data_IF_905613462889
#
_entry.id   IF_905613462889
#
_cell.length_a   1.000
_cell.length_b   1.000
_cell.length_c   1.000
_cell.angle_alpha   90.00
_cell.angle_beta   90.00
_cell.angle_gamma   90.00
#
_symmetry.space_group_name_H-M   'P 1'
#
loop_
_entity.id
_entity.type
_entity.pdbx_description
1 polymer ?
#
# COMPACT_ATOMS: atom_id res chain seq x y z
N UNK A 1 69.04 48.10 -46.68
CA UNK A 1 67.58 47.08 -45.82
C UNK A 1 68.43 46.15 -45.71
N UNK A 2 68.90 45.39 -45.12
CA UNK A 2 69.71 44.13 -44.47
C UNK A 2 69.17 43.16 -44.70
N UNK A 3 69.73 41.68 -45.14
CA UNK A 3 69.82 40.46 -45.48
C UNK A 3 69.55 39.84 -44.47
N UNK A 4 68.85 38.52 -44.32
CA UNK A 4 69.50 37.50 -44.05
C UNK A 4 68.84 36.13 -44.41
N UNK A 5 69.66 34.96 -44.85
CA UNK A 5 69.64 34.19 -45.59
C UNK A 5 69.09 32.79 -43.89
N UNK A 6 68.78 31.85 -44.44
CA UNK A 6 69.13 30.62 -43.39
C UNK A 6 68.03 29.44 -43.90
N UNK A 7 68.54 28.65 -44.43
CA UNK A 7 68.81 27.18 -44.38
C UNK A 7 67.39 26.28 -43.77
N UNK A 8 66.64 25.06 -44.14
CA UNK A 8 67.02 23.75 -45.16
C UNK A 8 65.80 22.76 -44.70
N UNK A 9 65.62 22.12 -45.58
CA UNK A 9 64.98 20.61 -45.36
C UNK A 9 64.64 19.91 -44.42
N UNK A 10 63.38 19.47 -44.57
CA UNK A 10 62.87 17.79 -43.86
C UNK A 10 61.64 17.71 -43.45
N UNK A 11 61.65 16.17 -43.95
CA UNK A 11 60.29 15.63 -43.24
C UNK A 11 59.10 15.92 -43.15
N UNK A 12 57.86 15.26 -43.89
CA UNK A 12 57.73 13.90 -43.88
C UNK A 12 56.41 13.15 -43.16
N UNK A 13 55.31 13.60 -43.33
CA UNK A 13 54.67 11.74 -43.67
C UNK A 13 54.03 11.39 -41.78
N UNK A 14 54.06 12.35 -41.07
CA UNK A 14 54.01 11.56 -39.58
C UNK A 14 52.54 12.28 -39.02
N UNK A 15 52.05 13.34 -39.49
CA UNK A 15 50.62 13.92 -38.80
C UNK A 15 49.78 13.00 -39.27
N UNK A 16 49.59 12.15 -40.93
CA UNK A 16 47.81 11.84 -41.02
C UNK A 16 47.84 10.55 -40.16
N UNK A 17 49.06 9.86 -39.86
CA UNK A 17 48.48 8.24 -39.24
C UNK A 17 47.95 8.61 -37.89
N UNK A 18 48.83 9.44 -37.08
CA UNK A 18 48.10 10.23 -35.92
C UNK A 18 46.13 10.50 -35.66
N UNK A 19 46.03 11.32 -36.68
CA UNK A 19 44.24 11.76 -36.93
C UNK A 19 43.72 10.32 -37.06
N UNK A 20 44.13 10.10 -37.82
CA UNK A 20 43.36 8.53 -38.35
C UNK A 20 43.23 7.63 -36.79
N UNK A 21 44.35 7.21 -36.24
CA UNK A 21 44.21 6.62 -35.03
C UNK A 21 43.10 6.95 -33.74
N UNK A 22 43.45 8.21 -33.78
CA UNK A 22 42.10 9.06 -32.73
C UNK A 22 40.92 8.87 -33.20
N UNK A 23 40.81 9.16 -34.31
CA UNK A 23 39.22 9.15 -35.10
C UNK A 23 38.75 7.25 -35.01
N UNK A 24 39.78 6.17 -35.41
CA UNK A 24 39.06 5.20 -35.21
C UNK A 24 38.76 4.49 -33.47
N UNK A 25 39.64 4.91 -32.62
CA UNK A 25 39.73 5.08 -31.13
C UNK A 25 37.87 5.60 -30.39
N UNK A 26 37.91 6.38 -31.07
CA UNK A 26 36.32 6.98 -30.55
C UNK A 26 35.01 6.14 -31.26
N UNK A 27 34.95 5.55 -32.36
CA UNK A 27 34.14 4.71 -33.08
C UNK A 27 34.04 3.52 -31.94
N UNK A 28 34.52 3.09 -31.12
CA UNK A 28 34.82 2.03 -30.60
C UNK A 28 34.40 2.14 -28.92
N UNK A 29 34.14 3.28 -28.91
CA UNK A 29 33.21 3.83 -27.72
C UNK A 29 31.77 4.04 -27.79
N UNK A 30 31.75 4.41 -29.31
CA UNK A 30 30.28 5.05 -29.03
C UNK A 30 29.38 3.71 -29.48
N UNK A 31 30.18 2.50 -29.98
CA UNK A 31 29.65 1.41 -30.17
C UNK A 31 29.14 0.30 -28.73
N UNK A 32 29.50 1.10 -27.81
CA UNK A 32 29.27 0.68 -26.31
C UNK A 32 28.26 1.42 -25.56
N UNK A 33 27.66 2.35 -26.42
CA UNK A 33 26.18 2.63 -25.65
C UNK A 33 25.46 1.46 -26.05
N UNK A 34 25.36 1.12 -24.66
CA UNK A 34 24.13 0.11 -24.43
C UNK A 34 23.11 0.48 -25.17
N UNK A 35 21.91 -0.37 -26.47
CA UNK A 35 21.01 -0.52 -26.73
C UNK A 35 20.68 -1.38 -25.50
N UNK A 36 19.31 -0.76 -24.72
CA UNK A 36 18.75 -1.68 -23.68
C UNK A 36 18.23 -2.85 -24.50
N UNK A 37 19.03 -3.94 -23.45
CA UNK A 37 18.36 -5.10 -24.18
C UNK A 37 16.56 -5.13 -23.65
N UNK A 38 15.79 -5.31 -24.92
CA UNK A 38 14.33 -5.63 -25.39
C UNK A 38 13.76 -6.50 -24.10
N UNK A 39 14.57 -7.04 -23.13
CA UNK A 39 14.13 -7.78 -22.20
C UNK A 39 14.48 -6.77 -20.93
N UNK A 40 15.25 -5.82 -20.50
CA UNK A 40 15.34 -5.08 -19.69
C UNK A 40 14.46 -3.70 -19.58
N UNK A 41 13.92 -3.19 -20.72
CA UNK A 41 12.63 -2.57 -21.17
C UNK A 41 11.34 -2.73 -21.31
N UNK A 42 11.32 -4.58 -21.12
CA UNK A 42 10.12 -4.95 -20.94
C UNK A 42 9.84 -5.46 -19.41
N UNK A 43 10.83 -5.60 -18.80
CA UNK A 43 10.87 -5.68 -16.83
C UNK A 43 10.25 -4.29 -16.62
N UNK A 44 10.88 -3.25 -16.69
CA UNK A 44 10.50 -1.73 -16.01
C UNK A 44 9.20 -1.31 -16.10
N UNK A 45 8.65 -2.26 -17.82
CA UNK A 45 6.81 -1.89 -18.05
C UNK A 45 6.24 -2.46 -16.85
N UNK A 46 6.58 -4.13 -16.62
CA UNK A 46 5.84 -5.24 -15.80
C UNK A 46 5.88 -4.09 -14.47
N UNK A 47 6.89 -4.01 -14.13
CA UNK A 47 7.08 -3.41 -12.66
C UNK A 47 6.13 -2.13 -11.76
N UNK A 48 5.99 -0.92 -12.93
CA UNK A 48 5.40 -0.10 -12.26
C UNK A 48 3.46 -0.45 -12.06
N UNK A 49 2.73 -1.27 -13.17
CA UNK A 49 1.64 -1.81 -12.12
C UNK A 49 1.68 -2.28 -11.02
N UNK A 50 2.72 -3.40 -10.93
CA UNK A 50 2.83 -4.07 -9.84
C UNK A 50 3.35 -2.71 -8.49
N UNK A 51 4.07 -2.08 -8.57
CA UNK A 51 4.10 -1.42 -7.50
C UNK A 51 2.68 -0.43 -7.41
N UNK A 52 1.92 -0.15 -8.10
CA UNK A 52 0.62 0.87 -8.17
C UNK A 52 -0.02 0.12 -7.24
N UNK A 53 -0.62 -1.29 -8.24
CA UNK A 53 -1.24 -1.95 -7.49
C UNK A 53 -1.06 -2.33 -5.74
N UNK A 54 0.23 -2.64 -5.99
CA UNK A 54 0.85 -2.72 -3.88
C UNK A 54 0.20 -2.13 -3.32
N UNK A 55 0.54 -0.71 -3.60
CA UNK A 55 0.40 0.71 -3.08
C UNK A 55 -1.02 0.77 -2.89
N UNK A 56 -2.07 0.61 -3.36
CA UNK A 56 -3.40 0.76 -3.66
C UNK A 56 -3.80 -0.03 -2.22
N UNK A 57 -3.29 -1.67 -2.52
CA UNK A 57 -3.45 -2.41 -1.50
C UNK A 57 -3.21 -2.37 -0.23
N UNK A 58 -1.89 -1.74 0.10
CA UNK A 58 -1.23 -1.46 1.60
C UNK A 58 -2.14 0.39 1.89
N UNK A 59 -2.42 1.32 1.37
CA UNK A 59 -3.15 2.42 1.60
C UNK A 59 -4.35 1.61 1.87
N UNK A 60 -5.11 1.05 0.92
CA UNK A 60 -6.59 0.68 1.39
C UNK A 60 -6.86 0.33 2.79
N UNK A 61 -5.96 -1.10 2.69
CA UNK A 61 -5.86 -1.91 4.17
C UNK A 61 -5.91 -1.43 5.13
N UNK A 62 -4.53 -0.74 5.47
CA UNK A 62 -4.41 0.37 5.96
C UNK A 62 -5.07 1.39 6.64
N UNK A 63 -6.04 1.90 5.80
CA UNK A 63 -7.18 3.22 5.69
C UNK A 63 -8.28 1.97 7.11
N UNK A 64 -8.30 0.94 6.29
CA UNK A 64 -9.32 -0.16 6.87
C UNK A 64 -8.99 -0.16 7.94
N UNK A 65 -8.32 -0.93 8.36
CA UNK A 65 -7.67 -1.29 9.57
C UNK A 65 -7.22 -0.46 11.02
N UNK A 66 -6.29 0.88 10.89
CA UNK A 66 -6.35 1.77 11.16
C UNK A 66 -7.58 2.55 11.89
N UNK A 67 -8.30 2.76 10.61
CA UNK A 67 -9.39 3.61 10.85
C UNK A 67 -10.75 2.25 12.05
N UNK A 68 -10.86 1.57 11.97
CA UNK A 68 -11.72 0.29 12.41
C UNK A 68 -10.69 0.39 13.98
N UNK A 69 -9.66 0.14 13.98
CA UNK A 69 -9.06 0.27 15.05
C UNK A 69 -9.25 1.36 16.25
N UNK A 70 -8.84 2.50 15.71
CA UNK A 70 -9.27 3.94 16.59
C UNK A 70 -10.57 3.93 16.79
N UNK A 71 -11.68 3.59 15.48
CA UNK A 71 -12.83 3.25 16.01
C UNK A 71 -13.12 2.77 17.85
N UNK A 72 -12.72 1.83 17.06
CA UNK A 72 -13.06 0.76 18.36
C UNK A 72 -12.06 0.90 19.81
N UNK A 73 -11.28 1.07 20.23
CA UNK A 73 -10.07 1.83 21.08
C UNK A 73 -10.05 3.12 21.50
N UNK A 74 -10.31 4.26 20.45
CA UNK A 74 -10.08 5.68 21.06
C UNK A 74 -11.18 6.22 20.77
N UNK A 75 -11.69 6.11 19.41
CA UNK A 75 -12.83 6.72 18.90
C UNK A 75 -14.64 6.75 19.57
N UNK A 76 -15.43 6.91 18.66
CA UNK A 76 -16.69 6.69 19.32
C UNK A 76 -17.31 5.88 20.26
N UNK A 77 -16.64 4.52 19.44
CA UNK A 77 -17.23 3.12 19.95
C UNK A 77 -16.25 2.79 21.37
N UNK A 78 -15.32 3.56 21.57
CA UNK A 78 -14.57 3.36 23.13
C UNK A 78 -15.11 3.83 23.97
N UNK A 79 -16.03 5.25 23.62
CA UNK A 79 -16.75 6.10 24.31
C UNK A 79 -18.67 5.48 24.69
N UNK A 80 -18.80 4.96 23.73
CA UNK A 80 -20.49 4.53 23.29
C UNK A 80 -20.39 3.62 24.62
N UNK A 81 -19.28 2.14 24.47
CA UNK A 81 -19.25 1.16 24.99
C UNK A 81 -18.80 1.68 26.37
N UNK A 82 -18.58 2.21 27.16
CA UNK A 82 -17.92 2.81 28.41
C UNK A 82 -19.25 3.65 29.07
N UNK A 83 -19.90 2.76 30.20
CA UNK A 83 -21.03 3.40 30.72
C UNK A 83 -20.65 4.44 32.09
N UNK A 84 -19.10 4.50 32.10
CA UNK A 84 -19.01 4.69 33.77
C UNK A 84 -18.25 6.05 32.91
N UNK A 85 -17.94 6.93 32.03
CA UNK A 85 -17.51 8.28 31.17
C UNK A 85 -18.71 9.27 30.68
N UNK A 86 -19.96 7.92 30.27
CA UNK A 86 -20.75 8.43 29.41
C UNK A 86 -21.86 8.67 30.02
N UNK A 87 -22.62 10.59 30.10
CA UNK A 87 -23.32 10.44 30.57
C UNK A 87 -24.74 10.61 29.07
N UNK A 88 -24.33 10.19 28.36
CA UNK A 88 -25.63 10.62 27.60
C UNK A 88 -26.53 9.79 27.60
N UNK A 89 -27.94 9.80 27.46
CA UNK A 89 -29.16 9.08 27.04
C UNK A 89 -28.65 8.32 26.10
N UNK A 90 -29.17 6.65 26.18
CA UNK A 90 -29.03 5.56 25.47
C UNK A 90 -29.43 5.79 24.52
N UNK A 91 -30.82 6.30 23.93
CA UNK A 91 -31.21 7.10 23.04
C UNK A 91 -30.16 7.41 21.89
N UNK A 92 -29.78 8.62 22.49
CA UNK A 92 -28.53 9.14 21.44
C UNK A 92 -27.25 8.12 21.41
N UNK A 93 -26.70 7.26 22.59
CA UNK A 93 -25.64 6.65 22.28
C UNK A 93 -26.27 5.87 20.65
N UNK A 94 -27.67 5.20 20.72
CA UNK A 94 -27.68 3.84 19.87
C UNK A 94 -28.21 4.72 18.26
N UNK A 95 -28.28 6.35 18.30
CA UNK A 95 -28.42 7.30 17.36
C UNK A 95 -26.87 6.99 16.72
N UNK A 96 -25.94 7.73 17.41
CA UNK A 96 -24.32 8.07 16.94
C UNK A 96 -24.32 7.12 16.60
N UNK A 97 -24.12 5.66 17.15
CA UNK A 97 -23.48 4.12 17.04
C UNK A 97 -24.15 4.10 15.04
N UNK A 98 -25.75 4.33 15.25
CA UNK A 98 -26.22 4.01 13.69
C UNK A 98 -26.18 5.12 13.22
N UNK A 99 -26.03 5.87 13.05
CA UNK A 99 -25.16 6.91 11.87
C UNK A 99 -23.69 7.38 11.55
N UNK A 100 -23.11 6.19 12.68
CA UNK A 100 -21.48 6.10 12.66
C UNK A 100 -21.34 4.83 11.10
N UNK A 101 -21.75 3.66 12.18
CA UNK A 101 -22.14 2.44 11.32
C UNK A 101 -22.35 2.48 9.82
N UNK A 102 -23.80 3.23 9.85
CA UNK A 102 -24.18 3.92 8.15
C UNK A 102 -23.02 4.64 7.03
N UNK A 103 -22.35 5.20 7.78
CA UNK A 103 -21.29 6.06 6.86
C UNK A 103 -20.10 5.22 6.53
N UNK A 104 -19.79 4.72 8.07
CA UNK A 104 -18.83 3.37 7.86
C UNK A 104 -18.72 2.57 6.90
N UNK A 105 -20.01 1.98 6.72
CA UNK A 105 -20.37 0.83 5.84
C UNK A 105 -19.74 1.20 4.32
N UNK A 106 -20.58 2.34 4.23
CA UNK A 106 -20.32 3.41 2.79
C UNK A 106 -18.64 3.63 2.58
N UNK A 107 -18.32 4.10 3.50
CA UNK A 107 -16.32 4.37 2.98
C UNK A 107 -15.79 3.14 3.00
N UNK A 108 -15.84 1.89 4.37
CA UNK A 108 -14.95 1.04 4.42
C UNK A 108 -15.30 -0.30 3.64
N UNK A 109 -15.87 -0.38 3.44
CA UNK A 109 -16.55 -1.51 2.17
C UNK A 109 -16.07 -1.77 1.02
N UNK A 110 -15.55 -0.37 0.36
CA UNK A 110 -14.78 0.09 -0.47
C UNK A 110 -13.57 -0.34 -0.96
N UNK A 111 -12.85 0.21 0.36
CA UNK A 111 -11.65 0.24 0.64
C UNK A 111 -11.22 -1.30 1.17
N UNK A 112 -11.75 -2.06 1.37
CA UNK A 112 -11.54 -3.23 1.55
C UNK A 112 -11.43 -4.00 0.26
N UNK A 113 -13.07 -3.56 -0.68
CA UNK A 113 -12.68 -4.12 -1.84
C UNK A 113 -11.88 -3.97 -3.10
N UNK A 114 -11.32 -2.23 -3.06
CA UNK A 114 -10.16 -1.62 -3.71
C UNK A 114 -9.04 -2.72 -3.41
N UNK A 115 -8.78 -2.62 -1.81
CA UNK A 115 -7.49 -3.80 -1.23
C UNK A 115 -7.41 -4.76 -1.39
N UNK A 116 -8.68 -5.62 -2.00
CA UNK A 116 -8.41 -7.18 -2.33
C UNK A 116 -7.95 -6.98 -3.78
N UNK A 117 -9.13 -6.29 -4.91
CA UNK A 117 -8.53 -6.12 -6.10
C UNK A 117 -7.28 -5.90 -6.34
N UNK A 118 -6.81 -5.14 -5.94
CA UNK A 118 -5.19 -4.72 -5.81
C UNK A 118 -4.27 -5.55 -5.60
N UNK A 119 -4.45 -6.45 -4.68
CA UNK A 119 -3.86 -7.50 -4.06
C UNK A 119 -3.72 -8.48 -4.93
N UNK A 120 -5.00 -9.27 -5.31
CA UNK A 120 -5.38 -10.12 -6.59
C UNK A 120 -4.47 -9.33 -7.98
N UNK A 121 -4.30 -8.35 -7.83
CA UNK A 121 -3.52 -8.12 -9.45
C UNK A 121 -1.95 -8.12 -9.65
N UNK A 122 -1.95 -7.86 -8.04
CA UNK A 122 -0.13 -8.41 -7.50
C UNK A 122 -0.05 -10.05 -7.84
N UNK A 123 -0.90 -10.68 -7.23
CA UNK A 123 -0.77 -12.19 -7.47
C UNK A 123 -0.89 -12.44 -8.73
N UNK A 124 -1.54 -11.64 -9.81
CA UNK A 124 -1.06 -11.87 -11.22
C UNK A 124 -0.27 -11.56 -11.52
N UNK A 125 0.09 -10.82 -11.32
CA UNK A 125 1.33 -9.77 -12.35
C UNK A 125 2.61 -10.56 -12.33
N UNK A 126 2.68 -10.44 -10.22
CA UNK A 126 4.17 -11.32 -10.24
C UNK A 126 4.06 -12.67 -9.80
N UNK A 127 4.50 -13.74 -10.31
CA UNK A 127 4.63 -14.97 -9.68
C UNK A 127 5.31 -14.60 -8.61
N UNK A 128 6.17 -14.12 -8.36
CA UNK A 128 7.53 -14.33 -7.10
C UNK A 128 6.38 -13.88 -5.22
N UNK A 129 5.54 -12.94 -5.85
CA UNK A 129 4.80 -12.40 -4.74
C UNK A 129 2.92 -13.06 -4.63
N UNK A 130 3.68 -13.99 -5.40
CA UNK A 130 1.60 -14.25 -5.62
C UNK A 130 1.18 -14.73 -4.33
N UNK A 131 1.71 -15.99 -3.69
CA UNK A 131 0.94 -16.48 -2.52
C UNK A 131 0.74 -15.58 -1.73
N UNK A 132 1.36 -14.38 -1.41
CA UNK A 132 1.70 -13.46 -0.46
C UNK A 132 0.84 -12.52 -0.60
N UNK A 133 0.08 -12.58 -1.84
CA UNK A 133 -0.83 -11.49 -2.68
C UNK A 133 -1.93 -12.23 -2.31
N UNK A 134 -2.19 -13.92 -2.73
CA UNK A 134 -3.36 -14.34 -2.94
C UNK A 134 -3.78 -14.05 -1.01
N UNK A 135 -2.93 -14.20 0.09
CA UNK A 135 -2.99 -14.22 1.34
C UNK A 135 -3.97 -13.21 1.92
N UNK A 136 -3.03 -11.65 1.64
CA UNK A 136 -3.55 -10.31 1.90
C UNK A 136 -4.62 -10.26 1.12
N UNK A 137 -5.10 -10.79 0.34
CA UNK A 137 -6.44 -10.48 -1.02
C UNK A 137 -7.26 -11.25 0.07
N UNK A 138 -7.01 -12.52 0.05
CA UNK A 138 -8.08 -13.45 1.07
C UNK A 138 -8.21 -12.74 2.90
N UNK A 139 -7.34 -12.48 3.23
CA UNK A 139 -7.86 -11.46 4.43
C UNK A 139 -8.78 -10.32 4.37
N UNK A 140 -8.45 -9.62 3.30
CA UNK A 140 -9.20 -8.36 2.84
C UNK A 140 -10.59 -8.62 2.58
N UNK A 141 -10.91 -9.34 1.58
CA UNK A 141 -11.93 -9.86 1.33
C UNK A 141 -12.91 -10.90 2.30
N UNK A 142 -12.03 -11.18 3.17
CA UNK A 142 -12.83 -12.18 4.26
C UNK A 142 -13.56 -11.24 5.53
N UNK A 143 -13.61 -9.82 5.31
CA UNK A 143 -14.08 -8.37 6.15
C UNK A 143 -15.44 -8.29 5.87
N UNK A 144 -15.85 -8.85 4.28
CA UNK A 144 -17.27 -9.37 3.96
C UNK A 144 -18.29 -10.08 4.74
N UNK A 145 -18.17 -11.58 4.58
CA UNK A 145 -18.17 -12.36 5.31
C UNK A 145 -18.70 -12.28 6.45
N UNK A 146 -17.31 -12.05 7.01
CA UNK A 146 -17.55 -11.83 8.27
C UNK A 146 -18.52 -10.62 8.96
N UNK A 147 -18.64 -9.39 8.42
CA UNK A 147 -19.21 -8.61 8.57
C UNK A 147 -20.98 -8.80 8.68
N UNK A 148 -21.18 -9.72 7.46
CA UNK A 148 -22.50 -10.09 6.91
C UNK A 148 -23.11 -11.11 8.22
N UNK A 149 -22.86 -11.81 8.40
CA UNK A 149 -22.63 -13.24 9.19
C UNK A 149 -21.78 -13.36 10.78
N UNK A 150 -20.94 -12.81 10.65
CA UNK A 150 -20.37 -12.29 12.40
C UNK A 150 -21.24 -11.24 12.96
N UNK A 151 -20.80 -9.61 12.47
CA UNK A 151 -21.55 -8.70 12.80
C UNK A 151 -23.02 -8.72 12.56
N UNK A 152 -23.36 -8.66 11.48
CA UNK A 152 -24.91 -9.14 11.13
C UNK A 152 -26.17 -9.06 12.24
N UNK A 153 -26.03 -10.34 13.37
CA UNK A 153 -26.93 -10.06 13.87
C UNK A 153 -26.72 -9.14 15.22
N UNK A 154 -25.13 -8.97 15.54
CA UNK A 154 -25.72 -7.59 16.83
C UNK A 154 -26.01 -6.33 15.86
N UNK A 155 -26.00 -5.79 14.78
CA UNK A 155 -26.14 -4.90 14.11
C UNK A 155 -28.20 -5.03 14.03
N UNK A 156 -28.56 -5.73 13.32
CA UNK A 156 -29.83 -6.04 13.40
C UNK A 156 -30.48 -6.07 15.07
N UNK A 157 -30.49 -6.35 16.36
CA UNK A 157 -30.46 -5.79 17.67
C UNK A 157 -30.28 -4.69 17.98
N UNK A 158 -29.14 -4.37 17.14
CA UNK A 158 -28.64 -2.68 18.03
C UNK A 158 -29.74 -1.47 17.17
N UNK A 159 -29.92 -2.17 15.75
CA UNK A 159 -31.40 -1.44 15.16
C UNK A 159 -32.67 -1.26 15.41
N UNK A 160 -33.04 -2.29 15.97
CA UNK A 160 -34.19 -3.17 16.54
C UNK A 160 -34.13 -1.86 18.13
N UNK A 161 -33.29 -1.98 18.56
CA UNK A 161 -33.28 -1.19 19.46
C UNK A 161 -32.98 0.23 20.11
N UNK A 162 -32.68 0.62 18.93
CA UNK A 162 -32.42 2.14 18.52
C UNK A 162 -33.85 2.41 18.46
N UNK A 163 -34.23 1.87 17.09
CA UNK A 163 -36.01 2.25 17.19
C UNK A 163 -37.00 2.19 18.61
N UNK A 164 -37.09 1.20 19.25
CA UNK A 164 -37.15 1.30 20.29
C UNK A 164 -36.98 1.66 21.43
N UNK A 165 -36.16 2.91 21.06
CA UNK A 165 -35.22 4.38 22.29
C UNK A 165 -35.92 5.28 21.75
N UNK A 166 -36.35 4.97 20.85
CA UNK A 166 -36.90 6.30 19.65
C UNK A 166 -38.49 6.73 20.36
N UNK A 167 -39.24 5.46 20.74
CA UNK A 167 -40.53 5.04 21.00
C UNK A 167 -40.49 5.29 22.46
N UNK A 168 -39.34 5.52 22.91
CA UNK A 168 -39.65 6.12 24.41
C UNK A 168 -39.32 5.10 25.51
N UNK A 169 -38.93 3.90 24.88
CA UNK A 169 -39.13 2.78 25.82
C UNK A 169 -37.36 2.84 26.50
N UNK A 170 -37.55 2.34 28.23
CA UNK A 170 -36.89 3.25 28.87
C UNK A 170 -36.91 2.01 30.00
N UNK A 171 -36.12 1.53 30.52
CA UNK A 171 -35.99 0.47 31.96
C UNK A 171 -34.50 0.18 31.97
N UNK A 172 -33.68 -0.44 33.31
CA UNK A 172 -32.57 -0.46 33.19
C UNK A 172 -32.01 -2.03 32.89
N UNK A 173 -33.48 -2.65 32.66
CA UNK A 173 -32.55 -4.35 32.17
C UNK A 173 -32.69 -4.18 30.05
N UNK A 174 -33.16 -2.66 29.60
CA UNK A 174 -33.14 -2.39 28.21
C UNK A 174 -31.58 -1.74 27.93
N UNK A 175 -31.48 -0.98 29.04
CA UNK A 175 -29.86 0.16 29.17
C UNK A 175 -28.73 -0.90 28.90
N UNK A 176 -28.37 -1.96 30.13
CA UNK A 176 -27.82 -2.97 30.14
C UNK A 176 -27.84 -4.14 28.79
N UNK A 177 -28.28 -3.88 28.30
CA UNK A 177 -29.13 -5.04 27.06
C UNK A 177 -28.15 -3.96 26.12
N UNK A 178 -28.88 -2.90 25.86
CA UNK A 178 -28.08 -2.18 24.83
C UNK A 178 -26.34 -1.80 24.84
N UNK A 179 -26.18 -1.52 25.95
CA UNK A 179 -24.67 -1.52 26.74
C UNK A 179 -23.96 -2.51 26.31
N UNK A 180 -24.46 -3.89 26.81
CA UNK A 180 -23.92 -4.99 26.30
C UNK A 180 -23.85 -4.95 24.84
N UNK A 181 -24.61 -5.64 24.02
CA UNK A 181 -24.62 -5.33 22.80
C UNK A 181 -23.82 -4.77 22.10
N UNK A 182 -23.66 -2.98 22.47
CA UNK A 182 -22.54 -2.28 22.49
C UNK A 182 -21.04 -3.11 21.90
N UNK A 183 -20.98 -3.33 23.62
CA UNK A 183 -19.62 -4.18 23.66
C UNK A 183 -19.01 -5.35 22.79
N UNK A 184 -20.24 -5.99 22.60
CA UNK A 184 -20.29 -7.31 21.56
C UNK A 184 -19.37 -6.68 20.58
N UNK A 185 -20.45 -5.34 19.40
CA UNK A 185 -20.15 -4.75 18.49
C UNK A 185 -18.63 -4.37 18.20
N UNK A 186 -17.76 -3.97 19.48
CA UNK A 186 -16.99 -3.54 19.90
C UNK A 186 -16.32 -4.72 19.27
N UNK A 187 -16.36 -5.74 20.47
CA UNK A 187 -15.30 -6.76 20.33
C UNK A 187 -15.27 -7.77 18.58
N UNK A 188 -16.12 -7.64 18.19
CA UNK A 188 -16.45 -8.53 16.64
C UNK A 188 -15.76 -7.63 15.95
N UNK A 189 -15.99 -5.99 15.92
CA UNK A 189 -15.37 -5.00 15.33
C UNK A 189 -13.82 -5.44 15.34
N UNK A 190 -13.57 -5.59 16.40
CA UNK A 190 -11.63 -5.87 16.51
C UNK A 190 -11.09 -7.24 16.07
N UNK A 191 -12.29 -8.11 16.05
CA UNK A 191 -11.57 -9.32 15.16
C UNK A 191 -11.67 -8.90 13.77
N UNK A 192 -12.98 -8.18 13.02
CA UNK A 192 -13.05 -7.47 12.40
C UNK A 192 -11.01 -6.56 11.37
N UNK A 193 -11.25 -5.85 12.10
CA UNK A 193 -10.06 -5.25 11.43
C UNK A 193 -8.96 -5.81 11.73
N UNK A 194 -8.57 -6.99 12.96
CA UNK A 194 -7.33 -7.45 12.36
C UNK A 194 -6.83 -8.45 11.36
N UNK A 195 -8.33 -8.79 10.84
CA UNK A 195 -8.11 -9.84 10.08
C UNK A 195 -7.56 -8.86 8.62
N UNK A 196 -8.02 -7.72 8.23
CA UNK A 196 -7.53 -6.50 7.52
C UNK A 196 -6.41 -6.48 7.66
N UNK A 197 -5.76 -6.00 8.98
CA UNK A 197 -4.41 -5.45 9.29
C UNK A 197 -3.40 -6.74 9.50
N UNK A 198 -4.04 -7.85 9.73
CA UNK A 198 -3.17 -8.94 9.19
C UNK A 198 -2.50 -8.65 7.77
N UNK A 199 -3.84 -8.52 6.82
CA UNK A 199 -3.32 -8.33 5.39
C UNK A 199 -2.50 -7.20 4.89
N UNK A 200 -2.65 -6.33 5.29
CA UNK A 200 -2.01 -4.98 5.39
C UNK A 200 -0.47 -5.37 5.82
N UNK A 201 -0.28 -5.88 6.87
CA UNK A 201 1.28 -5.95 7.19
C UNK A 201 1.85 -7.00 6.95
N UNK A 202 1.20 -8.05 6.08
CA UNK A 202 1.80 -8.87 5.23
C UNK A 202 1.86 -8.44 4.13
N UNK A 203 1.34 -7.57 3.41
CA UNK A 203 1.69 -6.45 2.25
C UNK A 203 2.73 -5.45 2.30
N UNK A 204 2.57 -5.00 3.38
CA UNK A 204 3.76 -3.37 3.69
C UNK A 204 5.11 -4.65 3.99
N UNK A 205 5.48 -5.81 4.40
CA UNK A 205 6.30 -6.44 4.51
C UNK A 205 7.20 -6.85 3.06
N UNK A 206 6.44 -6.73 2.11
CA UNK A 206 7.05 -7.01 0.85
C UNK A 206 8.06 -5.51 0.08
N UNK A 207 7.16 -4.07 0.86
CA UNK A 207 7.85 -2.94 -0.01
C UNK A 207 9.35 -2.82 0.69
N UNK A 208 9.76 -3.31 2.14
CA UNK A 208 11.11 -3.04 2.40
C UNK A 208 11.80 -3.81 1.85
N UNK A 209 11.56 -5.24 1.65
CA UNK A 209 12.12 -6.03 0.85
C UNK A 209 12.41 -5.74 -0.74
N UNK A 210 11.30 -5.13 -1.29
CA UNK A 210 11.46 -5.36 -2.56
C UNK A 210 12.60 -3.99 -2.65
N UNK A 211 11.91 -2.55 -1.95
CA UNK A 211 13.27 -1.89 -2.24
C UNK A 211 14.43 -1.87 -1.46
N UNK A 212 14.49 -2.62 -0.18
CA UNK A 212 16.14 -2.93 -0.35
C UNK A 212 16.47 -3.73 -1.18
N UNK A 213 15.98 -4.54 -1.93
CA UNK A 213 16.91 -5.27 -2.92
C UNK A 213 17.05 -4.68 -4.26
N UNK A 214 16.12 -3.91 -4.77
CA UNK A 214 16.52 -3.26 -5.43
C UNK A 214 17.82 -1.81 -5.49
N UNK A 215 17.48 -1.40 -4.31
CA UNK A 215 18.57 -0.67 -3.76
C UNK A 215 19.67 -1.24 -3.93
N UNK A 216 19.67 -2.10 -3.29
CA UNK A 216 21.04 -3.17 -3.40
C UNK A 216 22.01 -3.39 -5.08
N UNK A 217 20.88 -3.74 -5.99
CA UNK A 217 21.34 -4.18 -7.38
C UNK A 217 21.88 -2.59 -8.07
N UNK A 218 21.30 -1.88 -7.47
CA UNK A 218 21.24 -0.24 -8.27
C UNK A 218 22.71 0.03 -7.68
N UNK A 219 22.96 0.22 -6.52
CA UNK A 219 24.68 0.36 -5.81
C UNK A 219 25.66 -0.29 -6.28
N UNK A 220 24.89 -1.75 -6.55
CA UNK A 220 26.24 -2.59 -7.13
C UNK A 220 26.41 -2.10 -8.20
N UNK A 221 26.03 -1.68 -9.82
CA UNK A 221 25.59 -1.31 -10.88
C UNK A 221 26.64 0.11 -10.93
N UNK A 222 26.18 0.81 -9.99
CA UNK A 222 27.04 1.69 -9.83
C UNK A 222 28.35 1.33 -9.24
N UNK A 223 28.94 0.79 -8.36
CA UNK A 223 29.99 0.17 -8.01
C UNK A 223 30.83 -0.43 -9.01
N UNK A 224 30.36 -1.00 -9.99
CA UNK A 224 30.78 -1.70 -10.85
C UNK A 224 31.33 -0.47 -11.98
N UNK A 225 30.56 0.32 -12.56
CA UNK A 225 30.46 1.47 -13.33
C UNK A 225 31.74 2.30 -12.54
N UNK A 226 31.99 2.77 -11.30
CA UNK A 226 32.50 3.11 -11.33
C UNK A 226 34.31 2.25 -11.43
N UNK A 227 34.67 1.36 -11.85
CA UNK A 227 35.88 0.67 -11.74
C UNK A 227 36.67 0.52 -12.88
N UNK A 228 35.95 1.46 -14.11
CA UNK A 228 36.51 1.44 -15.25
C UNK A 228 37.12 2.81 -16.10
N UNK A 229 37.57 3.81 -15.28
CA UNK A 229 37.96 4.95 -15.21
C UNK A 229 39.61 4.87 -15.13
#
# INVERSE_FOLDING_TARGET
MVLCEGWTQGAGDLGAARAAGALIKDRSNYRRATVPDHRTMSLSKLQEPVILAQLAGVVGSAVFAVGNFANSSTGVMAVLADSSTTELPLKYQLTIWRRFYERGKAFFAPTAVVSAASYGLVAYLSPALRNSALLSMGLCVTALPFTLFGIGPTNNKLFALEERAKAGETSEAFDKNALGLLNTWRGLNAIRFSLVGLGFLNGHGWVDIFISHNARIVRREISMGGKFS
#
